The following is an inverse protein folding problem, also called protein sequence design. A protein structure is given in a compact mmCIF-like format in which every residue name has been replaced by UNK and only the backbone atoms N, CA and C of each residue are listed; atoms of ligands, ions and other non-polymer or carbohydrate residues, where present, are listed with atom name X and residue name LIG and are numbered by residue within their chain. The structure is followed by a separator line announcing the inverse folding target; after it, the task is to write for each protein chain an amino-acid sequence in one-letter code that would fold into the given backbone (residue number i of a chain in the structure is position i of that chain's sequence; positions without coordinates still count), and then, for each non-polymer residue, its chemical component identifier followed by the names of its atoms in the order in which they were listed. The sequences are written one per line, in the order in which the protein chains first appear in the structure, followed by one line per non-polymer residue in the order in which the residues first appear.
data_IF_467324604285
#
_entry.id   IF_467324604285
#
_cell.length_a   1.000
_cell.length_b   1.000
_cell.length_c   1.000
_cell.angle_alpha   90.00
_cell.angle_beta   90.00
_cell.angle_gamma   90.00
#
_symmetry.space_group_name_H-M   'P 1'
#
loop_
_entity.id
_entity.type
_entity.pdbx_description
1 polymer ?
#
# COMPACT_ATOMS: atom_id res chain seq x y z
N UNK A 1 16.27 -16.58 12.58
CA UNK A 1 17.23 -17.51 11.86
C UNK A 1 16.24 -18.79 11.44
N UNK A 2 16.03 -19.82 12.03
CA UNK A 2 15.04 -20.90 11.55
C UNK A 2 13.56 -20.46 10.92
N UNK A 3 12.84 -19.64 11.89
CA UNK A 3 11.15 -18.88 11.51
C UNK A 3 11.90 -18.27 9.61
N UNK A 4 12.97 -17.31 9.42
CA UNK A 4 13.09 -17.22 8.47
C UNK A 4 13.32 -17.90 7.48
N UNK A 5 14.30 -18.68 7.79
CA UNK A 5 14.46 -19.78 6.42
C UNK A 5 13.43 -20.48 6.13
N UNK A 6 12.27 -20.89 6.95
CA UNK A 6 10.96 -21.65 6.29
C UNK A 6 10.43 -20.29 5.53
N UNK A 7 10.35 -19.43 5.91
CA UNK A 7 9.41 -18.47 5.29
C UNK A 7 10.21 -18.22 4.03
N UNK A 8 11.34 -18.02 3.95
CA UNK A 8 12.27 -17.88 2.68
C UNK A 8 11.68 -19.34 1.47
N UNK A 9 11.76 -20.66 1.91
CA UNK A 9 11.49 -21.89 1.14
C UNK A 9 10.15 -21.70 1.01
N UNK A 10 8.93 -21.49 2.11
CA UNK A 10 7.53 -20.99 1.41
C UNK A 10 7.18 -20.25 0.03
N UNK A 11 7.99 -18.90 0.08
CA UNK A 11 8.00 -17.91 -0.55
C UNK A 11 8.31 -18.37 -2.46
N UNK A 12 9.39 -18.88 -2.13
CA UNK A 12 9.84 -19.56 -3.35
C UNK A 12 8.73 -20.83 -4.05
N UNK A 13 8.60 -21.92 -2.59
CA UNK A 13 7.27 -22.52 -3.50
C UNK A 13 6.27 -21.91 -4.34
N UNK A 14 5.87 -20.92 -3.13
CA UNK A 14 4.93 -19.88 -3.67
C UNK A 14 5.12 -18.91 -5.26
N UNK A 15 6.13 -19.02 -5.46
CA UNK A 15 6.31 -18.03 -6.92
C UNK A 15 6.36 -19.08 -7.61
N UNK A 16 7.01 -20.57 -7.70
CA UNK A 16 6.53 -21.30 -8.64
C UNK A 16 5.03 -21.19 -8.98
N UNK A 17 4.49 -22.02 -8.05
CA UNK A 17 2.96 -22.05 -8.13
C UNK A 17 2.71 -20.88 -9.23
N UNK A 18 2.80 -19.36 -8.27
CA UNK A 18 2.16 -18.55 -9.42
C UNK A 18 2.51 -18.33 -10.67
N UNK A 19 3.89 -18.76 -10.87
CA UNK A 19 4.38 -18.46 -12.05
C UNK A 19 4.26 -19.55 -12.99
N UNK A 20 3.58 -20.53 -12.65
CA UNK A 20 2.69 -22.04 -13.30
C UNK A 20 1.15 -21.85 -13.22
N UNK A 21 0.35 -20.29 -13.34
CA UNK A 21 -0.54 -19.55 -13.13
C UNK A 21 -0.79 -19.13 -14.78
N UNK A 22 -1.27 -19.14 -15.41
CA UNK A 22 -1.63 -18.43 -16.45
C UNK A 22 -2.39 -17.12 -16.01
N UNK A 23 -1.77 -15.78 -16.73
CA UNK A 23 -2.57 -14.52 -15.90
C UNK A 23 -3.38 -14.10 -16.74
N UNK A 24 -4.14 -14.70 -17.85
CA UNK A 24 -5.34 -14.35 -18.33
C UNK A 24 -6.46 -14.56 -17.56
N UNK A 25 -6.03 -15.98 -16.57
CA UNK A 25 -6.99 -16.14 -15.63
C UNK A 25 -7.23 -15.44 -14.33
N UNK A 26 -6.12 -14.82 -14.29
CA UNK A 26 -6.06 -13.47 -12.75
C UNK A 26 -6.59 -12.63 -13.39
N UNK A 27 -6.49 -12.09 -14.62
CA UNK A 27 -6.83 -11.20 -14.93
C UNK A 27 -8.59 -11.04 -14.91
N UNK A 28 -9.25 -12.07 -15.62
CA UNK A 28 -10.47 -12.41 -15.60
C UNK A 28 -11.57 -12.60 -14.41
N UNK A 29 -10.52 -13.04 -12.81
CA UNK A 29 -11.20 -13.25 -11.99
C UNK A 29 -11.42 -12.54 -10.61
N UNK A 30 -10.17 -10.62 -11.35
CA UNK A 30 -10.21 -10.03 -10.86
C UNK A 30 -11.13 -9.14 -9.51
N UNK A 31 -12.51 -9.00 -10.69
CA UNK A 31 -13.68 -8.36 -9.73
C UNK A 31 -13.87 -9.26 -8.49
N UNK A 32 -13.79 -10.53 -8.50
CA UNK A 32 -14.21 -11.70 -7.31
C UNK A 32 -12.67 -11.34 -6.46
N UNK A 33 -11.55 -11.15 -7.02
CA UNK A 33 -10.66 -11.44 -6.27
C UNK A 33 -10.32 -10.11 -5.44
N UNK A 34 -11.23 -8.81 -6.09
CA UNK A 34 -10.83 -7.23 -5.08
C UNK A 34 -12.05 -7.20 -4.33
N UNK A 35 -13.26 -7.63 -4.56
CA UNK A 35 -14.06 -8.09 -3.84
C UNK A 35 -13.87 -8.93 -2.17
N UNK A 36 -13.39 -10.04 -2.77
CA UNK A 36 -12.65 -10.68 -1.29
C UNK A 36 -11.59 -10.27 -0.50
N UNK A 37 -10.67 -9.26 -1.01
CA UNK A 37 -9.43 -8.88 0.00
C UNK A 37 -9.82 -7.43 0.20
N UNK A 38 -11.00 -6.69 -0.62
CA UNK A 38 -11.63 -5.29 0.37
C UNK A 38 -12.48 -6.09 1.82
N UNK A 39 -13.33 -6.97 1.60
CA UNK A 39 -13.26 -8.06 2.44
C UNK A 39 -12.68 -8.15 3.33
N UNK A 40 -11.69 -8.57 3.10
CA UNK A 40 -10.77 -8.99 3.89
C UNK A 40 -10.12 -7.95 4.82
N UNK A 41 -10.30 -6.94 4.50
CA UNK A 41 -9.94 -5.32 4.97
C UNK A 41 -10.94 -5.51 5.84
N UNK A 42 -12.11 -5.06 5.46
CA UNK A 42 -13.23 -4.99 6.03
C UNK A 42 -12.91 -5.86 7.29
N UNK A 43 -12.66 -6.83 7.21
CA UNK A 43 -12.46 -7.86 8.42
C UNK A 43 -11.45 -7.80 9.76
N UNK A 44 -10.44 -7.04 9.00
CA UNK A 44 -9.54 -6.65 9.41
C UNK A 44 -9.95 -5.75 10.31
N UNK A 45 -10.57 -4.49 9.77
CA UNK A 45 -11.09 -3.56 10.66
C UNK A 45 -11.77 -3.85 11.75
N UNK A 46 -12.50 -4.53 11.76
CA UNK A 46 -13.37 -5.16 12.78
C UNK A 46 -12.85 -6.27 13.75
N UNK A 47 -12.32 -6.57 13.04
CA UNK A 47 -11.79 -7.95 14.19
C UNK A 47 -10.26 -8.17 14.32
N UNK A 48 -9.77 -7.35 13.16
CA UNK A 48 -8.05 -7.47 13.67
C UNK A 48 -7.28 -6.76 14.75
N UNK A 49 -6.07 -7.94 15.07
CA UNK A 49 -5.11 -7.83 16.13
C UNK A 49 -4.83 -6.53 16.14
N UNK A 50 -4.59 -5.39 17.27
CA UNK A 50 -3.51 -4.58 17.42
C UNK A 50 -1.91 -4.84 17.29
N UNK A 51 -1.16 -4.94 16.51
CA UNK A 51 0.22 -5.04 16.47
C UNK A 51 0.78 -4.03 15.77
N UNK A 52 1.37 -3.38 17.08
CA UNK A 52 2.41 -2.06 17.02
C UNK A 52 1.69 -0.90 16.83
N UNK A 53 0.30 -0.85 17.32
CA UNK A 53 -0.33 0.29 17.37
C UNK A 53 -1.36 0.52 15.92
N UNK A 54 -1.34 -0.28 15.25
CA UNK A 54 -1.87 -0.97 13.94
C UNK A 54 -2.66 -2.08 14.16
N UNK A 55 -3.89 -2.34 13.59
CA UNK A 55 -5.14 -3.25 13.37
C UNK A 55 -5.06 -3.87 12.45
N UNK A 56 -4.00 -4.29 11.88
CA UNK A 56 -3.38 -4.70 9.98
C UNK A 56 -3.45 -6.45 10.13
N UNK A 57 -3.43 -6.76 10.91
CA UNK A 57 -3.11 -8.61 11.32
C UNK A 57 -4.09 -9.26 11.63
N UNK A 58 -4.62 -10.49 11.16
CA UNK A 58 -5.28 -11.76 11.51
C UNK A 58 -4.68 -12.36 11.56
N UNK A 59 -4.77 -13.27 12.77
CA UNK A 59 -4.27 -14.39 13.56
C UNK A 59 -5.13 -15.44 13.04
N UNK A 60 -4.29 -16.32 11.87
CA UNK A 60 -4.89 -17.81 11.64
C UNK A 60 -3.89 -18.66 12.51
N UNK A 61 -4.19 -18.55 13.70
CA UNK A 61 -3.53 -19.88 14.80
C UNK A 61 -2.01 -19.44 14.35
N UNK A 62 -0.97 -19.83 14.42
CA UNK A 62 0.35 -20.07 13.97
C UNK A 62 0.68 -18.87 13.52
N UNK A 63 0.21 -18.44 13.08
CA UNK A 63 0.73 -17.53 11.00
C UNK A 63 -0.40 -16.27 11.19
N UNK A 64 0.83 -15.20 11.46
CA UNK A 64 -0.16 -13.91 11.29
C UNK A 64 -0.39 -13.42 9.46
N UNK A 65 -1.37 -13.28 9.18
CA UNK A 65 -1.65 -12.85 7.53
C UNK A 65 -2.55 -11.29 7.36
N UNK A 66 -1.73 -11.21 6.90
CA UNK A 66 -2.00 -9.12 6.88
C UNK A 66 -2.72 -8.70 5.43
N UNK A 67 -3.71 -8.65 5.56
CA UNK A 67 -4.69 -8.61 3.91
C UNK A 67 -4.36 -7.01 3.27
N UNK A 68 -3.79 -6.23 3.89
CA UNK A 68 -3.03 -5.31 3.23
C UNK A 68 -1.98 -5.44 2.11
N UNK A 69 -1.29 -6.20 2.39
CA UNK A 69 -0.26 -7.10 1.41
C UNK A 69 -0.71 -7.58 -0.15
N UNK A 70 -1.82 -8.50 -0.17
CA UNK A 70 -2.10 -8.96 -1.50
C UNK A 70 -3.15 -8.22 -1.99
N UNK A 71 -4.06 -6.96 -1.49
CA UNK A 71 -4.65 -6.47 -1.87
C UNK A 71 -3.98 -5.25 -2.60
N UNK A 72 -2.83 -5.01 -2.76
CA UNK A 72 -2.28 -3.69 -3.32
C UNK A 72 -1.74 -4.76 -4.72
N UNK A 73 -1.80 -6.36 -4.69
CA UNK A 73 -1.24 -6.27 -6.12
C UNK A 73 -2.63 -6.67 -6.64
N UNK A 74 -3.74 -6.97 -5.87
CA UNK A 74 -5.12 -6.95 -6.67
C UNK A 74 -5.43 -5.45 -7.04
N UNK A 75 -5.33 -4.71 -6.77
CA UNK A 75 -5.62 -3.05 -6.86
C UNK A 75 -4.48 -2.74 -8.20
N UNK A 76 -3.37 -3.02 -8.42
CA UNK A 76 -2.52 -3.00 -9.30
C UNK A 76 -3.45 -3.68 -10.44
N UNK A 77 -3.37 -4.58 -10.30
CA UNK A 77 -4.28 -5.52 -11.99
C UNK A 77 -5.19 -5.21 -11.61
N UNK A 78 -6.38 -4.86 -10.76
CA UNK A 78 -8.04 -4.19 -11.35
C UNK A 78 -7.48 -2.88 -12.12
N UNK A 79 -6.72 -2.18 -11.38
CA UNK A 79 -6.63 -0.83 -12.39
C UNK A 79 -6.15 -1.14 -13.56
N UNK A 80 -5.08 -1.81 -13.74
CA UNK A 80 -4.36 -2.02 -15.24
C UNK A 80 -5.67 -2.84 -16.41
N UNK A 81 -6.66 -3.63 -15.61
CA UNK A 81 -7.97 -4.16 -16.40
C UNK A 81 -8.33 -3.30 -16.62
N UNK A 82 -9.40 -2.51 -15.70
CA UNK A 82 -9.83 -1.25 -16.30
C UNK A 82 -9.13 -0.23 -17.10
N UNK A 83 -8.03 0.49 -16.95
CA UNK A 83 -7.39 1.10 -18.04
C UNK A 83 -7.29 0.69 -19.50
N UNK A 84 -6.97 -0.75 -19.69
CA UNK A 84 -6.83 -1.41 -20.17
C UNK A 84 -8.14 -1.33 -21.58
N UNK A 85 -9.69 -1.67 -20.72
CA UNK A 85 -10.87 -1.85 -20.95
C UNK A 85 -11.49 -0.19 -21.56
N UNK A 86 -10.80 0.91 -21.32
CA UNK A 86 -10.87 1.89 -21.89
C UNK A 86 -10.67 2.38 -23.39
N UNK A 87 -11.93 2.33 -23.89
CA UNK A 87 -11.87 2.74 -25.19
C UNK A 87 -11.21 3.50 -25.88
N UNK A 88 -10.57 3.54 -27.13
CA UNK A 88 -8.99 4.63 -27.12
C UNK A 88 -9.76 5.87 -27.00
N UNK A 89 -10.37 6.38 -26.40
CA UNK A 89 -10.17 8.22 -26.25
C UNK A 89 -8.89 8.72 -26.01
N UNK A 90 -8.35 9.55 -26.60
CA UNK A 90 -7.32 10.65 -26.24
C UNK A 90 -7.31 11.30 -24.99
N UNK A 91 -8.83 11.35 -24.32
CA UNK A 91 -8.26 11.49 -22.99
C UNK A 91 -9.38 11.17 -22.26
N UNK A 92 -9.06 11.02 -20.63
CA UNK A 92 -10.19 10.32 -19.81
C UNK A 92 -11.07 11.11 -19.46
N UNK A 93 -12.20 10.74 -19.48
CA UNK A 93 -13.19 11.50 -18.94
C UNK A 93 -13.37 11.21 -17.26
N UNK A 94 -13.96 12.52 -16.38
CA UNK A 94 -13.84 12.79 -15.03
C UNK A 94 -14.43 11.64 -14.53
N UNK A 95 -15.48 11.15 -14.65
CA UNK A 95 -15.89 9.56 -13.82
C UNK A 95 -14.68 8.64 -14.18
N UNK A 96 -14.17 8.16 -15.47
CA UNK A 96 -12.76 7.81 -15.93
C UNK A 96 -12.04 7.82 -14.69
N UNK A 97 -11.41 8.72 -14.45
CA UNK A 97 -10.58 9.03 -13.61
C UNK A 97 -11.23 9.27 -12.16
N UNK A 98 -12.53 9.64 -11.51
CA UNK A 98 -12.72 9.08 -10.56
C UNK A 98 -13.00 7.37 -10.24
N UNK A 99 -13.49 6.71 -11.72
CA UNK A 99 -13.24 5.35 -11.10
C UNK A 99 -12.03 4.71 -11.07
N UNK A 100 -11.02 4.88 -11.25
CA UNK A 100 -9.31 4.49 -11.66
C UNK A 100 -8.96 4.90 -9.62
N UNK A 101 -9.46 6.49 -9.47
CA UNK A 101 -9.48 6.98 -8.07
C UNK A 101 -10.12 5.82 -7.29
N UNK A 102 -11.36 5.29 -7.60
CA UNK A 102 -12.04 4.45 -6.13
C UNK A 102 -11.08 2.93 -6.36
N UNK A 103 -10.88 2.34 -7.47
CA UNK A 103 -9.86 1.44 -7.49
C UNK A 103 -9.01 1.21 -6.54
N UNK A 104 -7.99 2.30 -6.78
CA UNK A 104 -6.83 2.59 -5.21
C UNK A 104 -7.18 3.09 -4.55
N UNK A 105 -8.28 3.89 -4.51
CA UNK A 105 -8.43 4.53 -3.56
C UNK A 105 -9.40 4.36 -1.96
N UNK A 106 -10.60 3.32 -2.39
CA UNK A 106 -11.41 2.54 -1.84
C UNK A 106 -10.56 1.63 -0.12
N UNK A 107 -9.18 1.00 -1.14
CA UNK A 107 -8.17 -0.34 -0.37
C UNK A 107 -7.51 0.82 0.73
N UNK A 108 -6.73 1.97 0.05
CA UNK A 108 -6.41 2.84 0.95
C UNK A 108 -6.81 3.27 1.81
N UNK A 109 -8.19 4.26 1.90
CA UNK A 109 -8.74 4.35 2.63
C UNK A 109 -8.82 3.43 3.70
N UNK A 110 -9.22 2.27 3.59
CA UNK A 110 -9.83 1.07 4.48
C UNK A 110 -8.14 0.99 5.45
N UNK A 111 -7.21 0.95 4.69
CA UNK A 111 -5.32 0.70 5.25
C UNK A 111 -5.71 1.75 6.02
N UNK A 112 -5.47 2.82 5.77
CA UNK A 112 -5.77 4.19 6.73
C UNK A 112 -6.30 4.20 7.53
N UNK A 113 -7.54 3.74 7.68
CA UNK A 113 -8.67 3.22 8.69
C UNK A 113 -8.35 2.42 9.50
N UNK A 114 -6.99 1.76 9.28
CA UNK A 114 -6.41 0.42 10.00
C UNK A 114 -5.39 0.66 11.12
N UNK A 115 -4.82 1.94 11.55
CA UNK A 115 -4.02 3.02 11.47
C UNK A 115 -2.54 2.38 10.68
N UNK A 116 -2.48 2.18 9.68
CA UNK A 116 -1.82 1.89 9.20
C UNK A 116 -1.07 2.49 8.05
N UNK A 117 -0.46 3.54 7.89
CA UNK A 117 -0.50 4.68 7.16
C UNK A 117 0.64 4.79 6.14
N UNK A 118 1.78 3.76 6.51
CA UNK A 118 2.86 3.73 5.59
C UNK A 118 2.42 2.77 4.35
N UNK A 119 1.98 1.78 4.71
CA UNK A 119 1.25 0.53 3.89
C UNK A 119 0.39 1.63 2.91
N UNK A 120 -0.74 2.29 3.74
CA UNK A 120 -1.76 2.91 2.83
C UNK A 120 -0.73 4.38 1.69
N UNK A 121 0.12 4.87 2.15
CA UNK A 121 0.71 5.33 1.14
C UNK A 121 1.46 5.55 -0.17
N UNK A 122 1.70 3.64 -0.01
CA UNK A 122 1.71 2.66 -1.05
C UNK A 122 1.49 3.03 -2.27
N UNK A 123 0.14 3.13 -1.95
CA UNK A 123 -1.37 3.42 -3.04
C UNK A 123 -0.82 4.47 -3.88
N UNK A 124 -0.46 5.59 -3.40
CA UNK A 124 -0.21 6.45 -4.18
C UNK A 124 0.31 6.87 -5.49
N UNK A 125 1.66 5.87 -5.49
CA UNK A 125 2.56 5.49 -6.82
C UNK A 125 1.67 4.62 -7.86
N UNK A 126 0.65 4.11 -7.13
CA UNK A 126 0.20 2.73 -7.70
C UNK A 126 -0.56 3.66 -8.88
N UNK A 127 -1.53 4.38 -8.08
CA UNK A 127 -2.72 5.32 -8.80
C UNK A 127 -2.16 6.50 -10.00
N UNK A 128 -0.83 6.93 -9.65
CA UNK A 128 -0.26 8.23 -10.00
C UNK A 128 0.19 7.56 -11.68
N UNK A 129 1.34 6.03 -10.97
CA UNK A 129 2.01 5.57 -12.61
C UNK A 129 0.41 5.11 -13.49
N UNK A 130 -0.53 4.46 -12.58
CA UNK A 130 -1.45 3.83 -13.55
C UNK A 130 -2.05 5.16 -14.69
N UNK A 131 -2.16 6.07 -14.42
CA UNK A 131 -3.00 7.71 -15.19
C UNK A 131 -2.11 7.90 -15.61
N UNK A 132 -0.57 8.28 -15.14
CA UNK A 132 0.50 8.54 -16.05
C UNK A 132 0.81 7.74 -17.50
N UNK A 133 0.27 6.07 -17.19
CA UNK A 133 0.52 4.98 -18.10
C UNK A 133 -0.38 5.40 -19.36
N UNK A 134 -1.69 5.30 -18.72
CA UNK A 134 -2.81 6.05 -20.02
C UNK A 134 -3.28 7.71 -20.73
N UNK A 135 -1.90 7.84 -20.47
CA UNK A 135 -1.87 9.36 -21.24
C UNK A 135 -2.48 10.67 -20.52
N UNK A 136 -2.68 10.39 -19.14
CA UNK A 136 -3.07 11.39 -18.36
C UNK A 136 -2.55 12.45 -18.46
N UNK A 137 -2.79 13.94 -19.16
CA UNK A 137 -2.08 14.69 -18.80
C UNK A 137 -1.26 15.70 -17.80
N UNK A 138 0.13 15.53 -17.62
CA UNK A 138 1.40 15.84 -17.17
C UNK A 138 1.28 17.13 -16.28
N UNK A 139 0.41 17.99 -16.50
CA UNK A 139 -0.15 18.71 -15.65
C UNK A 139 -1.33 18.76 -14.56
N UNK A 140 -2.33 17.78 -15.06
CA UNK A 140 -3.02 17.09 -13.85
C UNK A 140 -2.41 16.24 -13.02
N UNK A 141 -1.18 14.79 -13.13
CA UNK A 141 -0.25 14.44 -12.49
C UNK A 141 0.25 15.48 -11.34
N UNK A 142 0.98 16.48 -11.88
CA UNK A 142 1.65 17.57 -11.15
C UNK A 142 0.44 18.75 -10.10
N UNK A 143 -0.99 18.43 -10.85
CA UNK A 143 -2.16 19.39 -9.98
C UNK A 143 -1.98 18.27 -8.92
N UNK A 144 -2.50 17.50 -8.59
CA UNK A 144 -2.68 15.86 -8.02
C UNK A 144 -1.50 16.32 -6.65
N UNK A 145 -0.09 15.92 -7.17
CA UNK A 145 0.51 15.95 -6.81
C UNK A 145 0.81 17.10 -5.54
N UNK A 146 0.70 18.38 -5.93
CA UNK A 146 0.28 19.68 -5.14
C UNK A 146 -0.34 19.61 -4.52
N UNK A 147 -1.74 19.08 -4.94
CA UNK A 147 -2.83 19.08 -3.83
C UNK A 147 -2.36 18.10 -2.93
N UNK A 148 -1.95 17.02 -2.91
CA UNK A 148 -1.19 16.22 -1.85
C UNK A 148 -0.26 16.78 -0.81
N UNK A 149 0.50 17.46 -1.48
CA UNK A 149 1.66 18.25 -0.75
C UNK A 149 1.06 19.44 0.34
N UNK A 150 0.11 20.42 -0.13
CA UNK A 150 -0.41 20.63 0.69
C UNK A 150 -1.51 20.30 1.62
N UNK A 151 -1.95 18.74 1.37
CA UNK A 151 -2.96 18.59 2.47
C UNK A 151 -2.20 17.98 3.68
N UNK A 152 -0.42 17.75 3.38
CA UNK A 152 0.60 17.16 4.80
C UNK A 152 0.41 17.89 5.51
N UNK A 153 0.41 19.44 5.51
CA UNK A 153 0.73 20.18 6.86
C UNK A 153 -0.66 19.80 7.64
N UNK A 154 -1.74 19.77 7.22
CA UNK A 154 -2.83 19.59 7.84
C UNK A 154 -3.14 18.66 8.37
N UNK A 155 -2.97 17.10 7.66
CA UNK A 155 -2.65 15.81 8.20
C UNK A 155 -1.92 15.88 9.84
N UNK A 156 -0.93 16.66 9.80
CA UNK A 156 -0.56 16.84 11.15
C UNK A 156 -1.80 17.16 11.91
N UNK A 157 -2.21 17.79 12.33
CA UNK A 157 -3.86 17.84 13.38
C UNK A 157 -4.24 16.62 13.31
N UNK A 158 -4.33 15.88 12.77
CA UNK A 158 -4.59 14.27 12.54
C UNK A 158 -4.05 13.48 13.37
N UNK A 159 -2.97 13.11 13.52
CA UNK A 159 -2.28 12.54 13.50
C UNK A 159 -1.88 12.19 15.17
N UNK A 160 -1.85 10.41 14.91
CA UNK A 160 -1.77 10.02 16.84
C UNK A 160 -0.87 10.72 17.38
N UNK A 161 -0.01 10.90 18.26
CA UNK A 161 1.19 10.68 18.96
C UNK A 161 2.26 10.25 18.64
N UNK A 162 1.86 8.83 18.24
CA UNK A 162 2.52 7.45 18.29
C UNK A 162 3.40 8.02 16.37
N UNK A 163 2.66 8.93 15.50
CA UNK A 163 2.38 8.59 14.00
C UNK A 163 3.81 9.75 14.04
N UNK A 164 3.31 11.09 14.44
CA UNK A 164 4.25 12.38 15.03
C UNK A 164 5.76 11.76 15.46
N UNK A 165 6.05 10.89 16.83
CA UNK A 165 7.09 10.44 17.14
C UNK A 165 7.58 9.85 15.90
N UNK A 166 7.28 8.80 15.21
CA UNK A 166 7.88 8.07 13.79
C UNK A 166 8.30 9.37 12.97
N UNK A 167 7.57 10.32 12.82
CA UNK A 167 8.28 11.27 12.07
C UNK A 167 9.28 12.19 12.95
N UNK A 168 8.87 12.82 13.93
CA UNK A 168 9.95 13.29 14.76
C UNK A 168 11.70 12.41 14.98
N UNK A 169 11.45 11.20 15.21
CA UNK A 169 12.42 10.18 15.00
C UNK A 169 13.20 10.62 13.85
N UNK A 170 11.84 10.55 12.72
CA UNK A 170 13.07 9.78 11.01
C UNK A 170 13.92 11.71 11.33
N UNK A 171 13.39 12.33 11.49
CA UNK A 171 13.84 13.78 11.24
C UNK A 171 15.00 14.33 11.72
N UNK A 172 14.63 13.63 13.39
CA UNK A 172 15.88 13.91 14.13
C UNK A 172 15.92 12.68 15.26
N UNK A 173 16.81 12.07 14.83
CA UNK A 173 17.20 10.66 14.83
C UNK A 173 18.14 10.43 16.26
N UNK A 174 19.06 11.41 16.62
CA UNK A 174 20.02 11.78 17.54
C UNK A 174 19.07 12.00 18.66
N UNK A 175 17.42 12.17 18.70
CA UNK A 175 17.01 12.69 19.76
C UNK A 175 16.85 11.64 20.82
N UNK A 176 16.60 10.13 20.49
CA UNK A 176 16.95 8.94 21.19
C UNK A 176 17.43 7.57 20.25
N UNK A 177 19.05 7.89 20.61
CA UNK A 177 19.88 7.23 19.88
C UNK A 177 19.73 5.87 20.07
N UNK A 178 19.29 5.53 21.33
CA UNK A 178 19.30 4.41 21.85
C UNK A 178 17.70 3.70 21.69
N UNK A 179 17.35 4.07 21.57
CA UNK A 179 15.62 3.81 21.48
C UNK A 179 14.98 3.67 19.87
N UNK A 180 14.11 4.73 19.56
CA UNK A 180 13.22 4.87 18.53
C UNK A 180 14.36 5.00 17.04
N UNK A 181 15.29 5.86 17.37
CA UNK A 181 16.27 6.59 16.57
C UNK A 181 17.31 6.14 16.26
N UNK A 182 17.78 4.39 16.87
CA UNK A 182 18.85 3.41 16.92
C UNK A 182 18.71 2.79 15.47
N UNK A 183 17.45 2.24 15.08
CA UNK A 183 17.58 2.00 13.40
C UNK A 183 18.01 2.77 12.49
N UNK A 184 18.02 4.01 12.69
CA UNK A 184 18.03 4.96 11.75
C UNK A 184 18.80 5.39 11.54
N UNK A 185 19.58 5.65 12.83
CA UNK A 185 21.10 6.17 12.95
C UNK A 185 22.06 4.81 12.21
N UNK A 186 21.64 3.50 12.79
CA UNK A 186 22.25 2.28 12.28
C UNK A 186 22.53 2.44 10.69
N UNK A 187 21.07 2.56 10.19
CA UNK A 187 21.23 2.60 8.21
C UNK A 187 22.05 4.17 7.75
N UNK A 188 22.32 4.68 8.83
CA UNK A 188 23.17 6.28 8.19
C UNK A 188 24.69 5.60 8.30
N UNK A 189 25.12 5.14 9.32
CA UNK A 189 26.02 4.47 9.66
C UNK A 189 26.32 3.42 8.70
N UNK A 190 26.14 2.52 8.54
CA UNK A 190 25.79 1.48 7.88
C UNK A 190 26.50 1.90 6.04
N UNK A 191 25.78 2.78 5.66
CA UNK A 191 25.71 4.05 4.42
C UNK A 191 27.00 4.70 4.47
N UNK A 192 27.18 5.32 5.64
CA UNK A 192 28.50 5.91 5.65
C UNK A 192 29.89 5.49 6.12
N UNK A 193 29.65 3.77 5.96
CA UNK A 193 30.77 3.20 6.08
C UNK A 193 31.02 2.35 4.89
N UNK A 194 30.14 2.32 4.10
CA UNK A 194 31.02 1.56 2.73
C UNK A 194 31.67 2.79 1.92
#
# INVERSE_FOLDING_TARGET
FVRQGVWVVVGIVFLFIVSALDYHVISEHIPWLYMLAVGALLYTLAMGHTVSGSKSWVDLGPVGFQPSEPIKMVAVVALARYLSELRESRYMTLIQIAKAGAIVGVPMVLVALQPDTGTALTYLPVIAVGLFIRGLRPAALIGLVLAFVLVLPVSWLFLKPYQKERILTFAQPERDPLGKGYQVMQSKIAIGSG
#
